data_IF_199559998296
#
_entry.id   IF_199559998296
#
_cell.length_a   1.000
_cell.length_b   1.000
_cell.length_c   1.000
_cell.angle_alpha   90.00
_cell.angle_beta   90.00
_cell.angle_gamma   90.00
#
_symmetry.space_group_name_H-M   'P 1'
#
loop_
_entity.id
_entity.type
_entity.pdbx_description
1 polymer ?
#
# COMPACT_ATOMS: atom_id res chain seq x y z
N UNK A 1 -5.10 20.81 11.02
CA UNK A 1 -5.28 19.34 10.57
C UNK A 1 -4.27 19.02 10.89
N UNK A 2 -3.99 17.75 11.78
CA UNK A 2 -2.67 17.75 12.54
C UNK A 2 -1.56 16.80 11.78
N UNK A 3 -1.47 16.38 9.90
CA UNK A 3 -1.03 15.79 9.25
C UNK A 3 -1.67 16.02 8.24
N UNK A 4 -1.31 15.83 6.68
CA UNK A 4 -2.18 16.51 5.52
C UNK A 4 -2.77 15.16 5.33
N UNK A 5 -3.45 14.77 4.85
CA UNK A 5 -4.92 13.50 4.60
C UNK A 5 -5.00 13.33 3.14
N UNK A 6 -4.94 12.55 2.96
CA UNK A 6 -4.73 11.63 1.30
C UNK A 6 -6.46 12.14 1.00
N UNK A 7 -7.88 12.35 1.84
CA UNK A 7 -8.53 12.57 1.47
C UNK A 7 -9.21 14.09 0.92
N UNK A 8 -7.87 15.16 1.56
CA UNK A 8 -8.13 16.52 1.67
C UNK A 8 -6.97 16.86 0.23
N UNK A 9 -6.49 16.24 -0.17
CA UNK A 9 -4.43 16.00 -1.26
C UNK A 9 -5.78 15.63 -2.48
N UNK A 10 -6.06 14.77 -2.38
CA UNK A 10 -6.95 14.02 -3.53
C UNK A 10 -7.84 14.78 -4.07
N UNK A 11 -8.85 15.65 -3.42
CA UNK A 11 -9.22 16.28 -3.43
C UNK A 11 -8.54 17.82 -4.61
N UNK A 12 -7.56 17.75 -4.53
CA UNK A 12 -6.54 19.08 -4.98
C UNK A 12 -6.40 18.44 -6.19
N UNK A 13 -6.11 17.03 -6.45
CA UNK A 13 -5.73 16.57 -7.67
C UNK A 13 -7.16 16.46 -8.64
N UNK A 14 -8.30 16.21 -8.07
CA UNK A 14 -9.32 16.43 -9.03
C UNK A 14 -10.92 17.16 -8.23
N UNK A 15 -10.63 18.36 -8.48
CA UNK A 15 -11.64 19.50 -8.25
C UNK A 15 -12.94 19.10 -8.00
N UNK A 16 -13.07 18.94 -9.64
CA UNK A 16 -14.36 18.96 -10.61
C UNK A 16 -15.00 17.49 -10.00
N UNK A 17 -14.59 16.45 -9.64
CA UNK A 17 -15.20 15.15 -9.21
C UNK A 17 -14.56 14.33 -8.23
N UNK A 18 -15.42 13.39 -7.24
CA UNK A 18 -14.61 12.48 -6.84
C UNK A 18 -13.74 11.51 -7.27
N UNK A 19 -13.03 10.76 -6.89
CA UNK A 19 -13.00 9.82 -7.24
C UNK A 19 -12.36 8.32 -5.74
N UNK A 20 -12.32 7.13 -6.59
CA UNK A 20 -12.01 5.90 -5.91
C UNK A 20 -11.65 5.32 -6.44
N UNK A 21 -10.50 4.28 -5.94
CA UNK A 21 -9.43 3.12 -6.50
C UNK A 21 -10.29 2.31 -6.68
N UNK A 22 -10.50 1.60 -7.64
CA UNK A 22 -10.96 -0.10 -7.83
C UNK A 22 -9.62 -0.72 -8.04
N UNK A 23 -9.95 -1.90 -6.94
CA UNK A 23 -8.44 -2.80 -7.24
C UNK A 23 -8.41 -3.77 -8.15
N UNK A 24 -7.58 -4.24 -8.44
CA UNK A 24 -7.64 -4.98 -9.90
C UNK A 24 -6.55 -6.44 -9.46
N UNK A 25 -6.92 -7.35 -10.05
CA UNK A 25 -5.96 -8.64 -9.72
C UNK A 25 -5.79 -8.77 -11.09
N UNK A 26 -4.52 -8.18 -11.82
CA UNK A 26 -4.39 -8.43 -13.23
C UNK A 26 -3.33 -10.06 -13.55
N UNK A 27 -3.43 -11.06 -12.69
CA UNK A 27 -3.00 -12.21 -12.66
C UNK A 27 -1.33 -12.05 -12.26
N UNK A 28 -1.07 -11.48 -12.27
CA UNK A 28 0.46 -11.23 -11.60
C UNK A 28 1.27 -11.89 -10.29
N UNK A 29 2.76 -12.54 -10.43
CA UNK A 29 3.30 -13.00 -9.44
C UNK A 29 4.10 -12.19 -9.09
N UNK A 30 5.00 -13.00 -7.64
CA UNK A 30 5.76 -11.96 -7.17
C UNK A 30 6.99 -12.89 -7.16
N UNK A 31 8.02 -12.44 -7.03
CA UNK A 31 9.46 -13.44 -7.35
C UNK A 31 10.14 -13.19 -5.87
N UNK A 32 8.92 -13.12 -5.01
CA UNK A 32 9.52 -13.84 -3.68
C UNK A 32 8.59 -14.94 -3.68
N UNK A 33 7.70 -15.37 -4.68
CA UNK A 33 7.10 -16.52 -4.47
C UNK A 33 7.30 -17.43 -5.23
N UNK A 34 7.34 -17.39 -6.64
CA UNK A 34 7.43 -17.79 -7.80
C UNK A 34 8.89 -18.77 -8.12
N UNK A 35 10.00 -18.44 -7.00
CA UNK A 35 11.44 -19.35 -7.07
C UNK A 35 12.09 -18.88 -7.54
N UNK A 36 11.99 -17.16 -7.88
CA UNK A 36 13.46 -16.45 -9.07
C UNK A 36 14.23 -15.91 -7.51
N UNK A 37 13.75 -15.09 -6.23
CA UNK A 37 14.31 -14.62 -5.41
C UNK A 37 14.19 -15.50 -4.37
N UNK A 38 13.00 -16.17 -3.70
CA UNK A 38 12.79 -17.06 -2.82
C UNK A 38 11.01 -17.45 -2.62
N UNK A 39 11.03 -18.54 -2.11
CA UNK A 39 9.76 -19.76 -2.62
C UNK A 39 9.11 -18.72 -1.45
N UNK A 40 7.17 -19.17 -1.63
CA UNK A 40 6.34 -19.02 -0.14
C UNK A 40 5.81 -17.51 -0.21
N UNK A 41 7.11 -16.60 -0.42
CA UNK A 41 6.68 -14.71 -0.26
C UNK A 41 7.39 -14.55 1.23
N UNK A 42 6.81 -13.42 1.18
CA UNK A 42 6.98 -12.74 3.01
C UNK A 42 5.64 -13.34 3.67
N UNK A 43 6.73 -13.31 4.83
CA UNK A 43 6.07 -14.15 5.99
C UNK A 43 5.05 -13.89 6.26
N UNK A 44 4.13 -12.94 6.26
CA UNK A 44 2.83 -12.55 6.84
C UNK A 44 1.97 -12.24 5.75
N UNK A 45 2.27 -12.60 4.18
CA UNK A 45 1.65 -12.13 2.73
C UNK A 45 0.75 -13.23 2.61
N UNK A 46 -0.71 -12.53 2.39
CA UNK A 46 -1.65 -13.40 1.50
C UNK A 46 -2.85 -12.11 1.30
N UNK A 47 -2.65 -12.38 -0.25
CA UNK A 47 -3.35 -11.60 -0.93
C UNK A 47 -4.72 -12.28 -1.02
N UNK A 48 -5.38 -12.66 -0.55
CA UNK A 48 -6.58 -12.89 -0.21
C UNK A 48 -7.41 -11.64 1.06
N UNK A 49 -6.74 -10.90 1.73
CA UNK A 49 -7.20 -10.38 2.94
C UNK A 49 -7.37 -8.33 2.20
N UNK A 50 -7.03 -8.58 0.74
CA UNK A 50 -7.24 -7.36 0.04
C UNK A 50 -8.01 -7.31 -1.13
N UNK A 51 -8.48 -8.54 -1.38
CA UNK A 51 -9.34 -8.40 -3.04
C UNK A 51 -10.76 -8.39 -2.38
N UNK A 52 -11.06 -7.56 -3.07
CA UNK A 52 -13.11 -7.68 -3.13
C UNK A 52 -13.29 -8.54 -3.98
N UNK A 53 -14.69 -8.52 -3.82
CA UNK A 53 -15.26 -10.21 -4.36
C UNK A 53 -15.28 -9.89 -5.66
N UNK A 54 -15.23 -8.69 -5.90
CA UNK A 54 -15.41 -8.30 -8.07
C UNK A 54 -13.38 -8.24 -7.86
N UNK A 55 -12.51 -8.49 -7.42
CA UNK A 55 -11.29 -8.35 -7.68
C UNK A 55 -10.77 -9.99 -8.36
N UNK A 56 -11.05 -10.81 -9.52
CA UNK A 56 -10.25 -12.04 -9.67
C UNK A 56 -9.42 -12.46 -11.05
N UNK A 57 -8.79 -12.58 -10.67
CA UNK A 57 -7.60 -12.92 -11.84
C UNK A 57 -8.11 -14.14 -13.12
N UNK A 58 -9.13 -14.38 -13.42
CA UNK A 58 -10.06 -15.11 -14.38
C UNK A 58 -11.01 -13.73 -15.43
N UNK A 59 -11.02 -12.58 -14.85
CA UNK A 59 -11.75 -11.95 -15.02
C UNK A 59 -10.66 -10.73 -15.83
N UNK A 60 -11.18 -10.01 -17.06
CA UNK A 60 -10.16 -8.72 -17.88
C UNK A 60 -10.24 -8.05 -16.96
N UNK A 61 -9.46 -7.00 -17.17
CA UNK A 61 -9.22 -5.54 -16.62
C UNK A 61 -10.31 -5.07 -16.63
N UNK A 62 -10.98 -5.23 -17.90
CA UNK A 62 -12.04 -3.97 -17.96
C UNK A 62 -13.36 -4.46 -17.21
N UNK A 63 -13.59 -6.12 -17.11
CA UNK A 63 -14.72 -6.48 -16.28
C UNK A 63 -14.42 -6.75 -14.88
N UNK A 64 -13.03 -6.14 -14.33
CA UNK A 64 -13.25 -6.03 -12.94
C UNK A 64 -13.19 -5.31 -12.61
N UNK A 65 -13.26 -3.90 -13.32
CA UNK A 65 -12.96 -2.39 -13.56
C UNK A 65 -15.01 -1.95 -13.42
N UNK A 66 -15.31 -2.61 -14.32
CA UNK A 66 -17.04 -1.99 -14.81
C UNK A 66 -17.46 -2.80 -13.08
N UNK A 67 -17.67 -4.17 -12.97
CA UNK A 67 -17.99 -4.61 -11.07
C UNK A 67 -17.52 -3.73 -10.00
N UNK A 68 -16.68 -3.44 -10.18
CA UNK A 68 -15.95 -2.35 -9.27
C UNK A 68 -16.98 -0.67 -9.74
N UNK A 69 -17.36 -0.46 -10.17
CA UNK A 69 -17.96 0.82 -10.85
C UNK A 69 -19.22 0.63 -10.37
N UNK A 70 -19.73 -0.86 -10.69
CA UNK A 70 -21.34 -0.90 -10.44
C UNK A 70 -21.25 -1.47 -8.90
N UNK A 71 -20.03 -1.87 -8.21
CA UNK A 71 -20.05 -1.53 -6.62
C UNK A 71 -20.21 -0.36 -5.62
N UNK A 72 -19.28 0.37 -6.75
CA UNK A 72 -19.58 2.01 -5.35
C UNK A 72 -20.39 2.89 -6.18
N UNK A 73 -20.68 3.05 -7.79
CA UNK A 73 -21.50 3.90 -7.87
C UNK A 73 -22.96 3.67 -7.18
N UNK A 74 -23.26 2.91 -6.45
CA UNK A 74 -24.47 2.84 -5.77
C UNK A 74 -25.17 3.83 -4.49
N UNK A 75 -23.14 4.52 -4.36
CA UNK A 75 -23.01 5.54 -3.39
C UNK A 75 -22.79 7.03 -3.73
N UNK A 76 -22.11 6.72 -5.17
CA UNK A 76 -21.77 8.18 -5.74
C UNK A 76 -22.17 8.10 -7.19
N UNK A 77 -23.05 8.86 -7.45
CA UNK A 77 -23.54 8.53 -9.28
C UNK A 77 -22.14 9.19 -10.33
N UNK A 78 -21.52 10.55 -9.52
CA UNK A 78 -20.66 11.26 -10.47
C UNK A 78 -19.41 11.14 -9.88
N UNK A 79 -18.68 9.47 -9.61
CA UNK A 79 -17.38 9.26 -8.99
C UNK A 79 -17.02 9.10 -10.15
N UNK A 80 -15.61 9.55 -10.70
CA UNK A 80 -14.63 8.82 -11.43
C UNK A 80 -13.71 7.52 -10.87
N UNK A 81 -12.89 6.95 -11.39
CA UNK A 81 -12.16 5.91 -10.97
C UNK A 81 -10.45 5.82 -11.18
N UNK A 82 -9.55 5.15 -10.39
CA UNK A 82 -8.24 5.35 -10.31
C UNK A 82 -8.41 3.78 -10.26
N UNK A 83 -7.81 2.88 -11.32
CA UNK A 83 -7.41 1.93 -11.47
C UNK A 83 -6.64 1.47 -10.91
N UNK A 84 -6.55 0.48 -9.80
CA UNK A 84 -5.09 0.03 -8.74
C UNK A 84 -4.82 -1.31 -9.21
N UNK A 85 -3.62 -1.24 -9.30
CA UNK A 85 -2.99 -2.81 -9.38
C UNK A 85 -2.30 -3.03 -8.68
N UNK A 86 -3.08 -3.78 -7.32
CA UNK A 86 -3.04 -4.25 -6.31
C UNK A 86 -2.37 -5.41 -5.65
N UNK A 87 -2.81 -6.92 -6.10
CA UNK A 87 -2.03 -7.90 -6.03
C UNK A 87 -1.30 -8.47 -6.57
N UNK A 88 -0.38 -8.91 -5.62
CA UNK A 88 1.72 -9.32 -5.85
C UNK A 88 1.97 -7.98 -6.25
N UNK A 89 2.42 -8.21 -7.19
CA UNK A 89 3.64 -7.36 -8.10
C UNK A 89 3.28 -6.75 -9.26
N UNK A 90 2.46 -5.92 -9.34
CA UNK A 90 2.18 -5.39 -10.49
C UNK A 90 3.03 -5.02 -11.71
N UNK A 91 4.37 -4.49 -11.78
CA UNK A 91 5.35 -4.84 -12.36
C UNK A 91 6.50 -5.93 -12.88
N UNK A 92 6.08 -6.74 -12.28
CA UNK A 92 6.67 -7.99 -13.01
C UNK A 92 6.40 -8.79 -14.06
N UNK A 93 6.40 -8.51 -15.29
CA UNK A 93 6.26 -8.37 -16.61
C UNK A 93 7.28 -7.80 -16.94
N UNK A 94 7.21 -8.19 -18.67
CA UNK A 94 7.84 -7.56 -19.43
C UNK A 94 6.91 -6.17 -19.88
N UNK A 95 7.77 -4.76 -20.42
CA UNK A 95 6.93 -3.64 -19.96
C UNK A 95 6.20 -3.16 -21.07
N UNK A 96 6.22 -4.35 -22.46
CA UNK A 96 4.92 -4.21 -23.51
C UNK A 96 3.81 -5.00 -22.82
N UNK A 97 4.13 -5.83 -21.77
CA UNK A 97 3.29 -6.89 -21.73
C UNK A 97 2.01 -5.50 -20.43
N UNK A 98 3.17 -5.27 -19.81
CA UNK A 98 2.51 -4.10 -18.58
C UNK A 98 2.03 -2.70 -19.48
N UNK A 99 2.58 -2.04 -20.39
CA UNK A 99 1.53 -1.03 -21.32
C UNK A 99 0.27 -1.81 -21.89
N UNK A 100 0.38 -2.87 -22.38
CA UNK A 100 -1.14 -3.35 -22.55
C UNK A 100 -1.97 -3.68 -21.95
N UNK A 101 -1.66 -4.04 -20.42
CA UNK A 101 -2.44 -4.03 -19.14
C UNK A 101 -3.26 -2.42 -18.57
N UNK A 102 -2.40 -1.64 -18.81
CA UNK A 102 -2.83 -0.23 -18.09
C UNK A 102 -3.37 0.68 -18.76
N UNK A 103 -2.97 0.27 -20.41
CA UNK A 103 -3.92 1.10 -21.33
C UNK A 103 -5.19 0.54 -21.29
N UNK A 104 -5.49 -0.99 -21.90
CA UNK A 104 -6.81 -1.59 -21.16
C UNK A 104 -7.23 -0.94 -19.80
N UNK A 105 -6.79 -0.64 -18.85
CA UNK A 105 -7.34 -0.02 -18.19
C UNK A 105 -7.70 1.31 -18.31
N UNK A 106 -6.87 2.18 -18.74
CA UNK A 106 -7.21 3.76 -19.31
C UNK A 106 -8.51 3.90 -19.55
N UNK A 107 -8.83 3.04 -21.37
CA UNK A 107 -9.78 2.46 -22.02
C UNK A 107 -11.25 2.55 -20.81
N UNK A 108 -11.07 2.15 -19.96
CA UNK A 108 -12.65 1.95 -19.61
C UNK A 108 -13.23 3.06 -19.18
N UNK A 109 -14.39 3.55 -19.41
CA UNK A 109 -14.76 5.09 -19.24
C UNK A 109 -15.33 5.05 -17.67
N UNK A 110 -14.52 6.52 -17.55
CA UNK A 110 -14.52 6.75 -16.11
C UNK A 110 -13.38 6.57 -15.15
N UNK A 111 -12.36 6.00 -16.06
CA UNK A 111 -11.02 5.81 -15.30
C UNK A 111 -10.53 6.66 -15.76
N UNK A 112 -9.62 7.45 -14.35
CA UNK A 112 -9.15 8.76 -15.21
C UNK A 112 -7.25 8.86 -14.35
N UNK A 113 -6.82 7.73 -14.14
CA UNK A 113 -5.52 7.27 -13.87
C UNK A 113 -5.69 6.25 -12.93
N UNK A 114 -4.52 5.72 -13.02
CA UNK A 114 -3.86 4.52 -12.42
C UNK A 114 -2.90 4.45 -11.26
N UNK A 115 -2.76 3.43 -10.31
CA UNK A 115 -2.10 2.89 -9.13
C UNK A 115 -1.34 2.10 -8.98
N UNK A 116 0.02 1.39 -9.34
CA UNK A 116 0.55 0.55 -9.48
C UNK A 116 0.94 0.07 -7.90
N UNK A 117 0.23 -0.73 -7.37
CA UNK A 117 0.91 -1.48 -5.94
C UNK A 117 2.53 -2.38 -6.45
N UNK A 118 3.43 -2.08 -6.19
CA UNK A 118 4.37 -3.10 -6.26
C UNK A 118 5.72 -3.23 -5.56
N UNK A 119 6.96 -3.84 -5.91
CA UNK A 119 7.99 -3.69 -5.10
C UNK A 119 9.06 -3.15 -5.67
N UNK A 120 9.81 -2.39 -4.83
CA UNK A 120 11.05 -1.74 -5.40
C UNK A 120 12.16 -2.32 -6.35
N UNK A 121 12.39 -3.59 -6.04
CA UNK A 121 12.99 -4.84 -6.65
C UNK A 121 12.78 -4.89 -8.11
N UNK A 122 11.14 -4.70 -8.25
CA UNK A 122 10.95 -4.89 -9.59
C UNK A 122 10.22 -3.63 -10.21
N UNK A 123 11.34 -2.93 -10.38
CA UNK A 123 10.98 -1.63 -11.68
C UNK A 123 12.00 -1.29 -12.13
N UNK A 124 12.42 -1.81 -13.48
CA UNK A 124 13.14 -1.23 -14.43
C UNK A 124 12.93 0.25 -15.27
N UNK A 125 14.42 0.72 -15.62
CA UNK A 125 14.34 1.88 -15.77
C UNK A 125 13.63 2.35 -17.44
N UNK A 126 13.58 1.24 -17.77
CA UNK A 126 12.24 1.05 -19.27
C UNK A 126 10.70 1.15 -18.59
N UNK A 127 10.68 0.85 -18.03
CA UNK A 127 9.18 0.63 -17.17
C UNK A 127 9.15 2.12 -16.45
N UNK A 128 9.90 2.83 -16.33
CA UNK A 128 9.84 4.24 -15.50
C UNK A 128 9.81 5.01 -16.62
N UNK A 129 10.59 5.17 -17.89
CA UNK A 129 10.40 6.26 -18.99
C UNK A 129 8.99 5.63 -19.58
N UNK A 130 8.48 4.86 -19.89
CA UNK A 130 7.05 4.51 -20.16
C UNK A 130 6.23 5.31 -19.41
N UNK A 131 6.32 5.11 -17.75
CA UNK A 131 5.60 5.69 -16.75
C UNK A 131 5.69 7.12 -16.94
N UNK A 132 6.33 7.76 -17.03
CA UNK A 132 6.72 9.02 -17.61
C UNK A 132 5.70 9.30 -18.31
N UNK A 133 6.16 8.97 -19.69
CA UNK A 133 5.36 9.62 -20.85
C UNK A 133 3.51 9.27 -20.80
N UNK A 134 3.54 8.00 -19.52
CA UNK A 134 2.14 7.92 -19.43
C UNK A 134 1.60 8.71 -18.24
N UNK A 135 2.47 10.01 -17.68
CA UNK A 135 2.28 10.84 -16.45
C UNK A 135 1.82 12.16 -17.09
N UNK A 136 1.96 12.12 -18.45
CA UNK A 136 2.05 13.32 -18.96
C UNK A 136 0.46 13.60 -19.50
N UNK A 137 -0.36 12.27 -19.68
CA UNK A 137 -1.68 12.44 -20.44
C UNK A 137 -2.42 12.04 -19.25
N UNK A 138 -2.07 11.04 -17.62
CA UNK A 138 -2.66 10.68 -16.90
C UNK A 138 -2.47 10.34 -15.78
N UNK A 139 -3.02 10.60 -14.53
CA UNK A 139 -2.77 10.50 -13.13
C UNK A 139 -2.17 9.02 -13.01
N UNK A 140 -0.73 9.03 -12.67
CA UNK A 140 0.06 7.88 -12.57
C UNK A 140 0.43 8.13 -10.80
N UNK A 141 0.30 6.88 -10.32
CA UNK A 141 1.41 6.74 -8.66
C UNK A 141 1.36 5.59 -8.62
N UNK A 142 2.75 5.42 -8.33
CA UNK A 142 3.50 4.01 -8.18
C UNK A 142 3.54 4.25 -6.45
N UNK A 143 3.13 3.04 -5.78
CA UNK A 143 3.31 2.73 -4.49
C UNK A 143 4.00 1.35 -3.89
N UNK A 144 5.07 1.93 -3.66
CA UNK A 144 6.31 0.92 -2.87
C UNK A 144 5.85 0.40 -1.91
N UNK A 145 6.24 -1.33 -1.61
CA UNK A 145 5.98 -2.06 -0.44
C UNK A 145 6.88 -1.93 -0.06
N UNK A 146 7.19 -0.56 0.90
CA UNK A 146 9.03 -0.25 1.62
C UNK A 146 8.51 -1.41 2.90
N UNK A 147 7.58 -1.55 3.37
CA UNK A 147 7.39 -1.93 4.85
C UNK A 147 7.51 -2.25 6.41
N UNK A 148 9.15 -1.75 5.90
CA UNK A 148 10.60 -1.41 7.28
C UNK A 148 11.59 -0.73 6.45
N UNK A 149 12.32 0.43 7.54
CA UNK A 149 13.86 0.87 6.76
C UNK A 149 15.20 -0.07 7.87
N UNK A 150 14.43 -1.00 8.28
CA UNK A 150 15.25 -2.18 9.18
C UNK A 150 15.62 -3.44 8.18
N UNK A 151 16.65 -3.30 7.60
CA UNK A 151 16.85 -4.48 6.90
C UNK A 151 17.36 -6.01 7.02
N UNK A 152 17.59 -5.75 8.92
CA UNK A 152 17.09 -7.02 9.56
C UNK A 152 15.95 -8.02 10.02
N UNK A 153 15.06 -6.85 10.00
CA UNK A 153 13.15 -6.85 10.35
C UNK A 153 12.71 -7.57 8.48
N UNK A 154 13.69 -6.72 7.48
CA UNK A 154 13.08 -7.23 5.70
C UNK A 154 13.57 -8.44 6.11
N UNK A 155 14.99 -8.99 6.27
CA UNK A 155 15.53 -10.35 5.82
C UNK A 155 14.54 -11.60 6.61
N UNK A 156 14.54 -10.91 7.89
CA UNK A 156 13.45 -11.85 9.01
C UNK A 156 12.24 -12.24 8.18
N UNK A 157 11.35 -11.05 8.07
CA UNK A 157 9.93 -11.38 7.03
C UNK A 157 10.21 -11.95 5.81
N UNK A 158 11.33 -12.36 5.66
CA UNK A 158 11.46 -12.94 3.95
C UNK A 158 11.17 -12.07 3.30
N UNK A 159 11.21 -10.83 3.10
CA UNK A 159 11.29 -9.60 2.02
C UNK A 159 12.10 -9.55 1.01
N UNK A 160 13.40 -9.95 0.83
CA UNK A 160 14.04 -10.58 -0.35
C UNK A 160 14.86 -9.14 -0.98
N UNK A 161 14.46 -8.03 -0.53
CA UNK A 161 15.14 -6.71 -1.09
C UNK A 161 15.90 -5.73 0.71
N UNK A 162 16.35 -5.06 0.37
CA UNK A 162 16.56 -4.11 1.28
C UNK A 162 16.49 -2.87 1.37
N UNK A 163 16.49 -1.83 2.46
CA UNK A 163 16.37 -0.70 2.41
C UNK A 163 16.89 0.32 1.35
N UNK A 164 18.66 0.05 1.19
CA UNK A 164 18.79 0.62 -0.52
C UNK A 164 18.03 0.51 -1.73
N UNK A 165 17.20 -0.78 -1.69
CA UNK A 165 16.87 -1.03 -2.84
C UNK A 165 15.71 -0.01 -3.13
N UNK A 166 15.00 -0.06 -1.72
CA UNK A 166 13.65 1.06 -1.69
C UNK A 166 13.53 2.43 -2.06
N UNK A 167 14.74 3.13 -1.64
CA UNK A 167 15.36 3.70 -1.64
C UNK A 167 15.57 4.58 -3.05
N UNK A 168 16.25 3.67 -3.94
CA UNK A 168 16.56 3.81 -5.32
C UNK A 168 15.32 3.95 -6.23
N UNK A 169 14.73 2.77 -5.64
CA UNK A 169 13.18 2.85 -6.69
C UNK A 169 12.69 4.35 -6.54
N UNK A 170 12.49 4.51 -4.98
CA UNK A 170 11.05 5.35 -4.52
C UNK A 170 12.03 6.76 -5.78
N UNK A 171 13.34 6.91 -5.43
CA UNK A 171 14.20 7.85 -6.05
C UNK A 171 14.47 7.98 -7.55
N UNK A 172 14.25 6.97 -7.93
CA UNK A 172 14.28 7.33 -9.51
C UNK A 172 12.83 7.34 -9.90
N UNK A 173 11.79 6.81 -9.55
CA UNK A 173 10.79 7.12 -9.43
C UNK A 173 10.43 8.27 -9.53
N UNK A 174 10.71 8.81 -8.48
CA UNK A 174 10.18 10.70 -8.05
C UNK A 174 11.06 11.64 -9.23
N UNK A 175 12.39 11.15 -9.53
CA UNK A 175 13.17 11.66 -10.43
C UNK A 175 12.49 12.24 -12.26
N UNK A 176 11.30 11.54 -12.29
CA UNK A 176 11.12 11.51 -13.50
C UNK A 176 9.51 11.91 -13.51
N UNK A 177 9.35 12.92 -12.11
CA UNK A 177 8.06 13.47 -11.85
C UNK A 177 6.99 13.00 -11.42
N UNK A 178 7.00 11.84 -11.61
CA UNK A 178 5.72 10.71 -11.46
C UNK A 178 5.72 10.44 -9.76
N UNK A 179 4.47 10.56 -9.27
CA UNK A 179 3.71 10.41 -8.16
C UNK A 179 4.21 9.11 -7.37
N UNK A 180 5.05 9.20 -6.35
CA UNK A 180 5.15 7.78 -5.05
C UNK A 180 4.88 7.93 -4.10
N UNK A 181 4.52 6.58 -4.10
CA UNK A 181 3.86 6.35 -2.50
C UNK A 181 4.45 5.29 -1.77
N UNK A 182 4.23 5.05 -0.44
CA UNK A 182 5.25 4.11 0.23
C UNK A 182 4.13 3.20 1.44
N UNK A 183 4.71 2.30 1.52
CA UNK A 183 3.76 1.40 2.35
C UNK A 183 4.51 0.73 3.38
N UNK A 184 4.17 1.17 4.36
CA UNK A 184 5.26 0.62 6.27
C UNK A 184 4.44 -0.25 6.72
N UNK A 185 4.98 -1.52 7.89
CA UNK A 185 3.72 -2.17 8.83
C UNK A 185 4.89 -1.25 9.69
N UNK A 186 4.28 -1.05 10.89
CA UNK A 186 4.55 -0.90 12.46
C UNK A 186 3.89 -2.31 12.85
N UNK A 187 5.05 -2.86 13.81
CA UNK A 187 4.97 -3.76 15.06
C UNK A 187 5.08 -5.55 14.56
N UNK A 188 5.84 -5.02 13.15
CA UNK A 188 6.61 -6.38 12.64
C UNK A 188 7.69 -7.52 13.89
N UNK A 189 7.75 -8.46 13.23
CA UNK A 189 8.19 -9.44 14.26
C UNK A 189 9.66 -8.79 14.29
N UNK A 190 10.31 -8.36 15.51
CA UNK A 190 11.47 -7.83 15.96
C UNK A 190 11.71 -6.44 16.03
N UNK A 191 10.32 -5.50 16.13
CA UNK A 191 10.31 -4.01 16.04
C UNK A 191 9.92 -3.82 16.81
N UNK A 192 9.95 -2.96 17.64
CA UNK A 192 9.58 -2.18 19.26
C UNK A 192 8.86 -1.40 18.62
N UNK A 193 8.00 -0.41 19.66
CA UNK A 193 7.92 1.23 18.93
C UNK A 193 8.78 1.82 18.82
N UNK A 194 10.19 1.41 20.05
CA UNK A 194 11.14 2.38 19.95
C UNK A 194 12.22 2.21 18.48
N UNK A 195 12.01 0.87 18.22
CA UNK A 195 12.78 0.81 16.43
C UNK A 195 11.96 1.05 15.56
N UNK A 196 10.52 1.40 15.56
CA UNK A 196 9.42 1.82 14.94
C UNK A 196 9.50 3.40 14.29
N UNK A 197 10.05 3.91 15.53
CA UNK A 197 9.88 5.55 16.00
C UNK A 197 11.80 5.51 15.06
N UNK A 198 12.42 4.67 15.56
CA UNK A 198 14.22 5.10 14.82
C UNK A 198 13.98 4.98 12.84
N UNK A 199 13.32 4.60 12.74
CA UNK A 199 12.62 4.25 10.95
C UNK A 199 12.14 5.11 10.28
N UNK A 200 11.38 5.96 11.38
CA UNK A 200 10.42 6.96 10.78
C UNK A 200 11.26 8.45 10.24
N UNK A 201 12.45 8.87 10.60
CA UNK A 201 13.33 9.89 9.80
C UNK A 201 13.39 9.51 8.56
N UNK A 202 14.00 7.74 8.65
CA UNK A 202 14.27 7.22 7.34
C UNK A 202 13.30 7.46 6.12
N UNK A 203 12.47 6.80 6.88
CA UNK A 203 11.04 6.49 6.04
C UNK A 203 10.25 8.51 5.34
N UNK A 204 10.70 9.35 5.93
CA UNK A 204 10.47 10.89 6.12
C UNK A 204 11.50 11.30 4.96
N UNK A 205 12.67 10.61 4.85
CA UNK A 205 14.10 11.59 3.82
C UNK A 205 13.53 10.51 2.84
N UNK A 206 13.18 9.86 2.35
CA UNK A 206 12.62 9.19 0.59
C UNK A 206 11.71 10.31 0.15
N UNK A 207 12.02 10.99 -1.09
CA UNK A 207 10.91 11.57 -1.86
C UNK A 207 9.54 10.99 -1.87
N UNK A 208 8.93 10.28 -1.29
CA UNK A 208 7.56 10.04 -1.09
C UNK A 208 6.35 11.03 -1.26
N UNK A 209 4.89 11.14 -1.94
CA UNK A 209 4.15 11.84 -2.02
C UNK A 209 2.93 11.47 -0.72
N UNK A 210 3.18 10.03 -0.78
CA UNK A 210 2.21 9.66 0.14
C UNK A 210 2.63 8.43 0.69
N UNK A 211 2.15 8.41 2.05
CA UNK A 211 2.65 7.24 3.11
C UNK A 211 1.31 6.22 3.41
N UNK A 212 1.37 4.91 3.48
CA UNK A 212 0.32 4.46 4.25
C UNK A 212 0.54 3.92 4.85
N UNK A 213 0.48 3.50 6.37
CA UNK A 213 1.06 2.97 7.67
C UNK A 213 -0.10 2.00 7.91
N UNK A 214 0.20 0.55 7.99
CA UNK A 214 0.07 -0.93 8.31
C UNK A 214 -0.17 -0.92 9.53
N UNK A 215 -1.06 -1.45 10.64
CA UNK A 215 -0.42 -2.12 11.61
C UNK A 215 -0.23 -3.61 11.27
N UNK A 216 0.77 -4.25 11.61
CA UNK A 216 1.24 -5.51 11.22
C UNK A 216 -0.19 -6.79 11.67
N UNK A 217 -0.51 -7.41 10.97
CA UNK A 217 -1.47 -8.63 11.31
C UNK A 217 -1.38 -10.21 10.75
N UNK A 218 -1.38 -10.49 11.93
CA UNK A 218 -0.88 -12.13 11.95
C UNK A 218 -2.40 -12.93 11.01
N UNK A 219 -2.50 -13.33 9.87
CA UNK A 219 -3.01 -14.04 9.02
C UNK A 219 -2.96 -14.94 8.83
N UNK A 220 -4.50 -15.92 8.76
CA UNK A 220 -4.41 -17.32 9.13
C UNK A 220 -4.07 -17.98 7.60
N UNK A 221 -3.07 -19.05 7.69
CA UNK A 221 -2.24 -19.63 6.69
C UNK A 221 -0.97 -19.04 6.41
N UNK A 222 -0.27 -18.07 7.14
CA UNK A 222 0.70 -17.53 6.82
C UNK A 222 1.93 -18.29 7.76
N UNK A 223 3.14 -18.02 7.31
CA UNK A 223 4.00 -18.43 8.62
C UNK A 223 4.52 -17.86 9.44
N UNK A 224 4.09 -16.31 9.47
CA UNK A 224 4.01 -15.34 10.30
C UNK A 224 2.72 -16.36 11.64
N UNK A 225 1.69 -16.56 11.13
CA UNK A 225 0.66 -17.04 11.59
C UNK A 225 1.17 -18.26 12.31
N UNK A 226 1.76 -19.65 11.60
CA UNK A 226 2.44 -20.59 12.76
C UNK A 226 3.37 -20.21 13.28
N UNK A 227 4.62 -19.29 13.63
CA UNK A 227 5.22 -18.87 14.37
C UNK A 227 4.51 -18.14 15.37
N UNK A 228 3.38 -17.12 15.04
CA UNK A 228 2.70 -16.89 16.56
C UNK A 228 2.12 -17.87 17.18
N UNK A 229 1.75 -18.93 16.76
CA UNK A 229 1.45 -20.03 17.31
C UNK A 229 2.31 -21.04 18.58
N UNK A 230 3.80 -21.12 17.92
CA UNK A 230 4.27 -21.70 18.55
C UNK A 230 5.44 -21.00 19.88
N UNK A 231 5.39 -19.78 19.18
CA UNK A 231 6.25 -18.44 19.84
C UNK A 231 5.32 -17.56 20.23
N UNK A 232 4.12 -17.14 20.58
CA UNK A 232 3.55 -15.97 20.64
C UNK A 232 4.50 -14.77 21.04
N UNK A 233 4.40 -13.65 20.51
CA UNK A 233 5.05 -12.62 20.42
C UNK A 233 4.04 -11.17 20.62
N UNK A 234 4.69 -9.84 21.21
CA UNK A 234 4.00 -8.48 21.36
C UNK A 234 3.33 -8.55 20.13
N UNK A 235 1.90 -8.38 19.95
CA UNK A 235 0.89 -7.26 19.30
C UNK A 235 0.41 -6.07 19.73
N UNK A 236 0.43 -4.94 19.62
CA UNK A 236 -0.02 -3.86 19.80
C UNK A 236 -1.57 -4.18 19.93
N UNK A 237 -1.79 -3.31 21.05
CA UNK A 237 -3.36 -2.94 21.69
C UNK A 237 -4.03 -1.67 20.64
N UNK A 238 -5.22 -1.38 20.67
CA UNK A 238 -5.37 -0.43 19.80
C UNK A 238 -5.16 1.35 20.05
N UNK A 239 -4.60 1.54 21.81
CA UNK A 239 -4.04 2.33 22.41
C UNK A 239 -2.38 2.23 22.49
N UNK A 240 -2.16 1.06 22.39
CA UNK A 240 -0.24 1.34 22.25
C UNK A 240 -0.34 1.71 20.64
N UNK A 241 -0.99 1.50 19.76
CA UNK A 241 -0.90 1.30 18.28
C UNK A 241 -0.86 2.88 18.38
N UNK A 242 -1.63 3.54 19.01
CA UNK A 242 -2.12 5.16 18.53
C UNK A 242 -1.55 5.89 18.82
N UNK A 243 -0.71 5.20 20.40
CA UNK A 243 0.18 5.97 20.72
C UNK A 243 1.32 6.12 20.02
N UNK A 244 1.93 5.24 19.65
CA UNK A 244 3.45 5.00 18.67
C UNK A 244 3.14 5.71 17.18
N UNK A 245 1.68 5.78 16.43
CA UNK A 245 0.92 6.34 15.50
C UNK A 245 1.58 7.82 15.63
N UNK A 246 0.97 8.36 16.93
CA UNK A 246 1.19 9.66 16.95
C UNK A 246 2.62 10.63 17.27
N UNK A 247 3.14 9.91 17.81
CA UNK A 247 4.40 10.14 17.99
C UNK A 247 5.43 10.10 16.30
N UNK A 248 5.10 8.67 16.02
CA UNK A 248 5.73 8.51 14.55
C UNK A 248 4.99 9.46 13.35
N UNK A 249 3.88 10.53 13.52
CA UNK A 249 3.66 11.47 12.56
C UNK A 249 4.52 13.08 12.94
N UNK A 250 4.63 12.75 14.33
CA UNK A 250 5.39 14.07 14.69
C UNK A 250 6.82 13.76 14.19
N UNK A 251 6.98 13.31 13.63
CA UNK A 251 8.77 12.74 13.20
C UNK A 251 8.83 12.89 11.82
N UNK A 252 7.72 12.62 11.08
CA UNK A 252 7.37 13.14 9.74
C UNK A 252 7.47 14.65 9.06
N UNK A 253 8.09 14.39 7.09
CA UNK A 253 7.70 15.63 7.00
C UNK A 253 6.15 16.09 6.86
N UNK A 254 6.10 17.65 7.39
CA UNK A 254 4.95 18.28 6.70
C UNK A 254 4.10 17.97 5.60
N UNK A 255 5.38 17.68 4.49
CA UNK A 255 4.20 17.72 3.20
C UNK A 255 3.79 16.42 2.89
N UNK A 256 4.32 15.33 3.08
CA UNK A 256 3.95 14.40 3.60
C UNK A 256 2.41 13.81 3.56
N UNK A 257 1.53 13.40 2.61
CA UNK A 257 1.00 12.84 3.01
C UNK A 257 0.07 11.56 3.32
N UNK A 258 -0.05 11.59 4.39
CA UNK A 258 -0.68 10.06 5.16
C UNK A 258 -1.99 9.63 4.67
N UNK A 259 -2.22 8.58 4.13
CA UNK A 259 -3.55 7.98 3.23
C UNK A 259 -4.04 7.02 4.28
N UNK A 260 -3.80 6.09 4.83
CA UNK A 260 -4.38 5.44 6.38
C UNK A 260 -3.14 5.20 7.55
N UNK A 261 -3.95 4.49 8.31
CA UNK A 261 -2.88 3.76 9.62
C UNK A 261 -3.59 2.19 9.87
N UNK A 262 -4.42 1.96 9.03
CA UNK A 262 -4.59 0.40 9.30
C UNK A 262 -4.94 0.23 8.50
N UNK A 263 -4.68 -0.78 8.09
CA UNK A 263 -5.32 -2.20 7.07
C UNK A 263 -6.56 -2.98 7.74
N UNK A 264 -7.79 -3.67 7.29
CA UNK A 264 -8.62 -4.30 7.41
C UNK A 264 -8.50 -5.83 6.30
N UNK A 265 -7.96 -6.72 7.31
CA UNK A 265 -8.13 -8.09 6.83
C UNK A 265 -10.00 -8.86 7.07
N UNK A 266 -10.43 -9.68 6.21
CA UNK A 266 -11.55 -10.84 6.64
C UNK A 266 -11.40 -11.55 7.98
N UNK A 267 -12.16 -11.00 9.13
CA UNK A 267 -12.46 -11.78 10.59
C UNK A 267 -12.27 -13.00 10.20
N UNK A 268 -12.54 -14.14 9.35
CA UNK A 268 -11.95 -15.59 9.45
C UNK A 268 -10.47 -15.75 9.05
N UNK A 269 -9.99 -14.88 8.58
CA UNK A 269 -8.57 -15.08 8.09
C UNK A 269 -7.77 -14.02 9.65
N UNK A 270 -7.87 -13.26 9.88
CA UNK A 270 -7.56 -12.12 11.35
C UNK A 270 -7.20 -13.50 12.11
N UNK A 271 -5.99 -13.60 12.23
CA UNK A 271 -5.78 -14.02 13.92
C UNK A 271 -5.33 -13.20 14.85
N UNK A 272 -4.78 -12.15 14.74
CA UNK A 272 -4.37 -10.83 15.20
C UNK A 272 -3.83 -9.44 14.92
N UNK A 273 -4.23 -8.40 15.34
CA UNK A 273 -4.78 -8.08 16.71
C UNK A 273 -6.34 -8.07 16.21
N UNK A 274 -7.26 -8.46 16.81
CA UNK A 274 -9.00 -8.28 16.99
C UNK A 274 -9.23 -6.89 17.52
N UNK A 275 -8.92 -5.32 16.67
CA UNK A 275 -9.51 -4.67 16.99
C UNK A 275 -10.75 -4.38 16.87
N UNK A 276 -11.53 -4.88 15.90
CA UNK A 276 -12.80 -4.84 15.63
C UNK A 276 -13.25 -3.48 15.00
N UNK A 277 -12.25 -2.62 14.76
CA UNK A 277 -12.51 -1.53 14.27
C UNK A 277 -12.22 -0.77 12.77
N UNK A 278 -13.28 -0.18 12.08
CA UNK A 278 -13.29 0.28 11.14
C UNK A 278 -12.10 1.73 10.47
N UNK A 279 -11.50 1.20 9.26
CA UNK A 279 -10.67 2.64 9.25
C UNK A 279 -11.15 3.75 9.87
N UNK A 280 -12.14 4.38 9.82
CA UNK A 280 -12.73 5.68 9.82
C UNK A 280 -12.63 5.73 11.46
N UNK A 281 -13.16 4.61 12.16
CA UNK A 281 -13.42 4.99 13.62
C UNK A 281 -11.95 5.05 14.11
N UNK A 282 -10.91 4.26 13.93
CA UNK A 282 -9.78 4.43 14.06
C UNK A 282 -9.16 5.50 14.01
N UNK A 283 -9.10 6.68 12.77
CA UNK A 283 -9.10 7.50 12.45
C UNK A 283 -9.69 8.83 13.44
N UNK A 284 -10.76 8.29 13.93
CA UNK A 284 -11.16 9.44 14.89
C UNK A 284 -10.64 9.10 16.22
N UNK A 285 -10.03 7.98 16.40
CA UNK A 285 -9.08 7.92 17.80
C UNK A 285 -8.06 8.47 17.67
N UNK A 286 -7.60 8.51 16.78
CA UNK A 286 -6.35 9.06 16.28
C UNK A 286 -5.90 10.67 16.50
N UNK A 287 -7.26 11.24 15.64
CA UNK A 287 -7.27 12.90 15.58
C UNK A 287 -8.07 13.03 16.90
N UNK A 288 -8.51 12.22 18.12
CA UNK A 288 -8.79 12.54 19.58
C UNK A 288 -7.47 12.72 20.05
N UNK A 289 -6.96 12.13 19.91
CA UNK A 289 -5.47 11.83 20.78
C UNK A 289 -4.72 12.72 20.40
N UNK A 290 -4.67 13.22 19.01
CA UNK A 290 -3.70 14.01 18.49
C UNK A 290 -3.87 15.50 18.94
N UNK A 291 -5.25 15.76 18.97
CA UNK A 291 -5.95 17.16 19.57
C UNK A 291 -5.55 17.11 21.51
N UNK A 292 -5.79 15.66 21.80
CA UNK A 292 -5.67 16.03 23.59
C UNK A 292 -3.66 16.20 23.98
N UNK A 293 -2.97 16.43 22.92
CA UNK A 293 -1.56 16.74 23.41
C UNK A 293 -0.96 18.15 22.63
N UNK A 294 -2.20 18.79 22.08
CA UNK A 294 -1.87 20.36 22.44
C UNK A 294 -2.47 21.23 23.27
#
# INVERSE_FOLDING_TARGET
>A
MYYNDFGTWIRKQFPDFRVQKISIDAGFSCPNRDGRISSGGCTYCDNRTFNPSYCDRKKSITEQLEEGKAFFSRKYPDMKYLAYFQAYTNTYARVEQLRQMYEEALEVADVVGIVIGTRPDCVSDELLDYLEELNRRTFVLVEYGIESANDETLKRINRGHDFACCRSAVERTHARGILTGGHIIIGLPGEDAEESLRQAPLISSLPLDILKIHQMQIIRGTRLAQEYAEHPFHVYTVEEYIDVIVKYIRLLRKDLVLERFVSQSPKELLVAPKWGLKNYEFTNLLNNRLKSLQ
#
